data_IF_986406183414
#
_entry.id   IF_986406183414
#
_cell.length_a   1.000
_cell.length_b   1.000
_cell.length_c   1.000
_cell.angle_alpha   90.00
_cell.angle_beta   90.00
_cell.angle_gamma   90.00
#
_symmetry.space_group_name_H-M   'P 1'
#
loop_
_entity.id
_entity.type
_entity.pdbx_description
1 polymer ?
#
# COMPACT_ATOMS: atom_id res chain seq x y z
N UNK A 1 9.69 2.60 -8.38
CA UNK A 1 9.22 2.06 -6.71
C UNK A 1 9.96 1.50 -6.26
N UNK A 2 10.24 1.07 -4.79
CA UNK A 2 10.73 0.44 -4.10
C UNK A 2 10.12 -0.22 -3.13
N UNK A 3 9.92 -1.30 -3.13
CA UNK A 3 9.62 -2.62 -2.05
C UNK A 3 10.31 -2.28 -0.48
N UNK A 4 9.80 -1.29 0.71
CA UNK A 4 10.18 -1.45 1.68
C UNK A 4 10.12 -2.64 2.88
N UNK A 5 8.96 -3.21 2.97
CA UNK A 5 8.23 -4.42 3.62
C UNK A 5 7.15 -5.14 2.74
N UNK A 6 6.87 -6.67 3.27
CA UNK A 6 6.49 -7.30 2.48
C UNK A 6 5.67 -8.30 3.72
N UNK A 7 4.59 -8.52 3.90
CA UNK A 7 3.86 -9.38 5.12
C UNK A 7 2.54 -10.32 4.74
N UNK A 8 3.10 -11.55 5.02
CA UNK A 8 1.68 -12.52 4.42
C UNK A 8 0.67 -11.86 5.76
N UNK A 9 -1.07 -11.92 5.48
CA UNK A 9 -1.59 -11.28 5.94
C UNK A 9 -3.20 -11.86 5.43
N UNK A 10 -4.16 -12.34 6.29
CA UNK A 10 -5.47 -12.63 5.52
C UNK A 10 -5.15 -13.67 4.39
N UNK A 11 -4.03 -14.86 4.23
CA UNK A 11 -4.20 -15.68 2.84
C UNK A 11 -3.51 -14.47 1.56
N UNK A 12 -3.69 -13.28 1.83
CA UNK A 12 -2.97 -12.03 1.23
C UNK A 12 -1.43 -11.82 1.58
N UNK A 13 -1.09 -10.26 0.70
CA UNK A 13 -0.15 -9.48 1.20
C UNK A 13 -0.03 -8.30 1.44
N UNK A 14 0.40 -8.10 2.66
CA UNK A 14 0.42 -6.59 3.33
C UNK A 14 1.64 -5.88 2.27
N UNK A 15 1.81 -5.09 1.45
CA UNK A 15 3.14 -4.53 1.66
C UNK A 15 2.77 -2.96 1.44
N UNK A 16 4.04 -2.51 1.90
CA UNK A 16 4.31 -1.48 2.07
C UNK A 16 5.47 -0.87 0.81
N UNK A 17 5.67 0.27 0.30
CA UNK A 17 6.54 0.93 -0.76
C UNK A 17 6.58 2.06 -0.44
N UNK A 18 7.94 2.46 -1.14
CA UNK A 18 8.23 4.10 -1.16
C UNK A 18 8.32 4.56 -2.99
N UNK A 19 8.00 5.75 -3.16
CA UNK A 19 8.36 5.78 -5.00
C UNK A 19 8.85 7.40 -4.83
N UNK A 20 9.51 7.95 -5.78
CA UNK A 20 9.78 9.67 -5.92
C UNK A 20 8.33 9.76 -6.47
N UNK A 21 7.73 11.03 -5.55
CA UNK A 21 6.18 11.43 -6.50
C UNK A 21 7.43 12.49 -7.19
N UNK A 22 6.57 13.06 -8.12
CA UNK A 22 6.72 13.80 -9.31
C UNK A 22 6.04 15.23 -8.72
N UNK A 23 4.40 15.15 -8.61
CA UNK A 23 3.48 15.89 -7.73
C UNK A 23 3.69 16.43 -6.51
N UNK A 24 4.70 15.74 -5.49
CA UNK A 24 4.60 16.05 -4.12
C UNK A 24 5.95 16.93 -4.20
N UNK A 25 7.49 16.34 -5.09
CA UNK A 25 8.39 16.77 -5.31
C UNK A 25 9.90 16.23 -4.11
N UNK A 26 8.84 14.59 -3.34
CA UNK A 26 9.41 13.89 -2.45
C UNK A 26 9.52 12.71 -2.82
N UNK A 27 9.99 11.69 -2.04
CA UNK A 27 9.78 10.82 -1.81
C UNK A 27 8.52 9.94 -0.96
N UNK A 28 7.74 9.66 -1.11
CA UNK A 28 6.29 9.42 -0.99
C UNK A 28 5.93 7.89 -0.38
N UNK A 29 6.06 7.13 0.54
CA UNK A 29 5.57 5.89 1.26
C UNK A 29 3.85 5.47 1.36
N UNK A 30 3.63 4.52 0.78
CA UNK A 30 2.63 4.28 1.27
C UNK A 30 2.22 2.28 0.99
N UNK A 31 1.01 1.84 1.58
CA UNK A 31 0.83 0.26 1.51
C UNK A 31 -0.01 0.23 1.04
N UNK A 32 -0.31 -1.33 0.28
CA UNK A 32 -1.11 -1.85 -0.19
C UNK A 32 -1.79 -2.91 0.07
N UNK A 33 -2.56 -3.52 0.63
CA UNK A 33 -2.88 -4.86 0.33
C UNK A 33 -3.66 -5.70 -0.07
N UNK A 34 -2.98 -6.69 -1.26
CA UNK A 34 -3.08 -7.55 -2.41
C UNK A 34 -3.65 -8.85 -1.48
N UNK A 35 -5.24 -9.17 -1.71
CA UNK A 35 -5.90 -9.99 -1.52
C UNK A 35 -5.92 -11.23 -2.09
N UNK A 36 -5.89 -12.58 -1.71
CA UNK A 36 -5.31 -13.65 -2.44
C UNK A 36 -5.96 -14.06 -3.74
N UNK A 37 -7.31 -13.32 -3.99
CA UNK A 37 -7.47 -13.38 -5.40
C UNK A 37 -7.33 -12.80 -5.81
N UNK A 38 -6.19 -11.86 -6.10
CA UNK A 38 -5.73 -11.43 -7.14
C UNK A 38 -4.38 -12.22 -7.95
N UNK A 39 -4.07 -13.07 -7.18
CA UNK A 39 -3.68 -14.14 -7.94
C UNK A 39 -4.17 -14.76 -9.15
N UNK A 40 -5.46 -14.87 -9.30
CA UNK A 40 -6.55 -15.20 -10.32
C UNK A 40 -6.52 -14.15 -11.55
N UNK A 41 -6.65 -12.74 -11.12
CA UNK A 41 -6.47 -11.69 -11.95
C UNK A 41 -6.59 -10.55 -11.11
N UNK A 42 -7.00 -9.27 -12.22
CA UNK A 42 -7.60 -7.69 -11.69
C UNK A 42 -8.48 -7.82 -10.52
N UNK A 43 -8.32 -7.30 -9.38
CA UNK A 43 -9.13 -7.00 -8.20
C UNK A 43 -9.89 -5.89 -8.73
N UNK A 44 -10.67 -5.01 -7.85
CA UNK A 44 -11.31 -3.71 -7.38
C UNK A 44 -10.22 -3.27 -6.57
N UNK A 45 -10.22 -1.78 -6.35
CA UNK A 45 -9.10 -1.11 -5.29
C UNK A 45 -9.64 -0.21 -4.82
N UNK A 46 -10.02 -0.30 -2.83
CA UNK A 46 -10.59 0.51 -2.49
C UNK A 46 -9.16 1.91 -2.05
N UNK A 47 -9.61 3.24 -2.40
CA UNK A 47 -8.77 3.98 -1.60
C UNK A 47 -9.09 4.49 -0.33
N UNK A 48 -8.26 3.52 0.54
CA UNK A 48 -8.22 4.76 2.46
C UNK A 48 -7.30 5.77 2.48
N UNK A 49 -8.05 7.13 3.17
CA UNK A 49 -7.63 8.23 3.14
C UNK A 49 -7.51 8.51 4.46
N UNK A 50 -6.62 8.28 5.48
CA UNK A 50 -6.45 8.43 6.74
C UNK A 50 -6.24 9.72 7.25
N UNK A 51 -6.55 10.06 8.73
CA UNK A 51 -6.90 11.29 8.79
C UNK A 51 -5.42 12.65 9.49
N UNK A 52 -6.01 13.36 10.11
CA UNK A 52 -4.81 14.77 10.73
C UNK A 52 -3.75 13.10 11.76
N UNK A 53 -2.52 13.94 11.19
CA UNK A 53 -1.18 13.58 12.07
C UNK A 53 -1.51 11.44 11.52
N UNK A 54 -2.28 11.12 10.91
CA UNK A 54 -1.28 9.48 10.45
C UNK A 54 -1.01 9.57 9.22
N UNK A 55 -0.09 8.00 9.16
CA UNK A 55 0.34 7.27 7.90
C UNK A 55 -0.10 6.29 7.33
N UNK A 56 0.41 5.88 6.42
CA UNK A 56 -0.27 4.45 5.84
C UNK A 56 0.06 3.10 7.09
N UNK A 57 0.55 3.37 8.46
CA UNK A 57 0.83 2.17 9.40
C UNK A 57 -0.52 2.38 9.83
N UNK A 58 -1.41 3.06 10.21
CA UNK A 58 -2.17 3.24 11.33
C UNK A 58 -3.49 2.43 10.44
N UNK A 59 -3.83 2.32 8.88
CA UNK A 59 -4.63 1.86 8.41
C UNK A 59 -4.68 0.46 7.70
N UNK A 60 -3.28 -0.14 8.27
CA UNK A 60 -3.11 -1.50 7.07
C UNK A 60 -2.34 -2.07 8.34
#
# INVERSE_FOLDING_TARGET
MKTVSENTCFGGTQGVYTHTSKSCACDMTFAVFLPVEAKDGPVPVLWYLSGLTCTHENAM
#
